data_IF_878318105921
#
_entry.id   IF_878318105921
#
_cell.length_a   1.000
_cell.length_b   1.000
_cell.length_c   1.000
_cell.angle_alpha   90.00
_cell.angle_beta   90.00
_cell.angle_gamma   90.00
#
_symmetry.space_group_name_H-M   'P 1'
#
loop_
_entity.id
_entity.type
_entity.pdbx_description
1 polymer ?
#
# COMPACT_ATOMS: atom_id res chain seq x y z
N UNK A 1 -8.11 30.38 -30.53
CA UNK A 1 -8.13 29.55 -29.69
C UNK A 1 -9.13 29.74 -28.29
N UNK A 2 -9.99 29.02 -28.14
CA UNK A 2 -11.43 29.36 -27.52
C UNK A 2 -11.35 29.65 -25.71
N UNK A 3 -11.39 30.67 -25.20
CA UNK A 3 -10.71 31.50 -23.75
C UNK A 3 -11.60 30.10 -23.25
N UNK A 4 -13.00 30.18 -23.02
CA UNK A 4 -14.07 29.42 -22.64
C UNK A 4 -13.05 27.94 -21.80
N UNK A 5 -12.36 26.84 -22.77
CA UNK A 5 -11.79 25.97 -22.62
C UNK A 5 -10.27 26.21 -21.64
N UNK A 6 -10.08 27.20 -22.12
CA UNK A 6 -8.70 27.71 -21.76
C UNK A 6 -8.89 28.14 -19.71
N UNK A 7 -10.18 29.01 -19.58
CA UNK A 7 -10.50 28.93 -18.36
C UNK A 7 -10.94 27.16 -17.39
N UNK A 8 -12.12 26.36 -18.53
CA UNK A 8 -12.65 25.28 -17.29
C UNK A 8 -11.31 24.12 -17.65
N UNK A 9 -9.98 24.40 -18.52
CA UNK A 9 -9.12 22.92 -18.10
C UNK A 9 -8.05 23.94 -16.84
N UNK A 10 -7.74 24.94 -16.69
CA UNK A 10 -7.59 25.86 -15.26
C UNK A 10 -8.29 25.40 -14.21
N UNK A 11 -9.66 25.49 -14.21
CA UNK A 11 -10.27 25.38 -13.18
C UNK A 11 -10.01 24.16 -12.21
N UNK A 12 -11.06 22.72 -13.84
CA UNK A 12 -10.11 21.35 -13.31
C UNK A 12 -8.80 21.40 -12.56
N UNK A 13 -7.86 21.73 -13.23
CA UNK A 13 -6.61 21.55 -12.66
C UNK A 13 -5.84 22.21 -11.43
N UNK A 14 -7.04 22.82 -10.75
CA UNK A 14 -6.83 23.73 -9.28
C UNK A 14 -7.64 22.89 -8.75
N UNK A 15 -9.08 22.50 -8.52
CA UNK A 15 -10.01 21.17 -8.38
C UNK A 15 -8.98 20.02 -7.90
N UNK A 16 -8.44 19.52 -9.14
CA UNK A 16 -7.64 18.27 -9.10
C UNK A 16 -6.66 18.30 -7.70
N UNK A 17 -5.51 19.56 -7.81
CA UNK A 17 -4.94 20.09 -6.85
C UNK A 17 -5.00 20.41 -5.22
N UNK A 18 -6.65 21.03 -5.28
CA UNK A 18 -7.09 20.94 -4.16
C UNK A 18 -7.43 19.74 -3.23
N UNK A 19 -7.69 18.70 -4.25
CA UNK A 19 -8.59 17.59 -4.12
C UNK A 19 -7.27 16.60 -3.38
N UNK A 20 -6.13 17.05 -3.91
CA UNK A 20 -5.17 15.98 -2.95
C UNK A 20 -4.47 16.38 -1.70
N UNK A 21 -4.97 17.96 -0.97
CA UNK A 21 -4.20 18.13 0.24
C UNK A 21 -5.17 17.46 1.14
N UNK A 22 -6.17 16.06 0.87
CA UNK A 22 -6.35 14.87 1.82
C UNK A 22 -7.12 13.69 1.31
N UNK A 23 -7.04 12.31 1.97
CA UNK A 23 -7.58 11.03 1.15
C UNK A 23 -8.60 11.73 0.97
N UNK A 24 -9.74 12.12 1.76
CA UNK A 24 -11.03 11.84 2.10
C UNK A 24 -11.54 12.85 0.39
N UNK A 25 -10.41 13.85 0.84
CA UNK A 25 -11.20 15.11 -0.62
C UNK A 25 -11.00 14.29 -2.20
N UNK A 26 -9.42 13.65 -2.25
CA UNK A 26 -9.17 12.80 -3.33
C UNK A 26 -9.83 11.74 -3.93
N UNK A 27 -10.29 10.96 -3.18
CA UNK A 27 -11.14 10.04 -2.96
C UNK A 27 -13.06 10.35 -3.27
N UNK A 28 -13.25 11.33 -3.04
CA UNK A 28 -14.74 11.98 -3.16
C UNK A 28 -14.06 12.54 -5.03
N UNK A 29 -13.32 13.21 -5.20
CA UNK A 29 -12.76 14.06 -6.05
C UNK A 29 -12.60 12.89 -7.70
N UNK A 30 -12.33 12.05 -7.43
CA UNK A 30 -12.10 10.43 -7.83
C UNK A 30 -13.43 10.07 -7.87
N UNK A 31 -14.16 9.62 -7.23
CA UNK A 31 -15.77 9.08 -7.33
C UNK A 31 -16.21 10.76 -8.14
N UNK A 32 -16.70 11.26 -7.86
CA UNK A 32 -16.96 12.21 -8.26
C UNK A 32 -16.95 12.51 -10.23
N UNK A 33 -15.70 11.98 -10.64
CA UNK A 33 -15.09 12.03 -11.67
C UNK A 33 -15.76 10.60 -12.17
N UNK A 34 -16.41 9.59 -11.54
CA UNK A 34 -17.11 8.36 -12.04
C UNK A 34 -16.07 7.22 -11.68
N UNK A 35 -15.24 7.06 -11.50
CA UNK A 35 -14.55 5.88 -10.72
C UNK A 35 -14.58 5.31 -9.32
N UNK A 36 -14.79 4.16 -9.46
CA UNK A 36 -15.65 3.19 -8.41
C UNK A 36 -14.58 3.07 -7.66
N UNK A 37 -14.97 3.35 -6.54
CA UNK A 37 -13.73 3.02 -5.82
C UNK A 37 -14.47 2.64 -3.99
N UNK A 38 -14.07 1.33 -3.94
CA UNK A 38 -14.51 1.08 -2.27
C UNK A 38 -14.12 1.40 -1.41
N UNK A 39 -14.38 1.08 -0.12
CA UNK A 39 -14.01 1.86 1.08
C UNK A 39 -12.71 1.48 1.64
N UNK A 40 -12.04 1.74 3.15
CA UNK A 40 -11.29 1.67 3.56
C UNK A 40 -9.65 1.97 2.74
N UNK A 41 -9.69 2.85 2.06
CA UNK A 41 -8.40 3.05 1.15
C UNK A 41 -8.07 3.75 2.05
N UNK A 42 -6.71 3.19 2.18
CA UNK A 42 -5.69 4.04 2.99
C UNK A 42 -4.24 4.70 1.23
N UNK A 43 -4.30 6.10 1.65
CA UNK A 43 -2.97 6.83 0.74
C UNK A 43 -1.97 7.24 1.91
N UNK A 44 -1.14 7.18 1.52
CA UNK A 44 0.31 7.82 2.42
C UNK A 44 0.00 9.58 2.63
N UNK A 45 0.38 10.10 3.13
CA UNK A 45 0.46 11.65 3.58
C UNK A 45 0.11 12.17 2.27
N UNK A 46 1.74 11.82 1.34
CA UNK A 46 2.16 12.52 0.10
C UNK A 46 1.44 12.42 -1.17
N UNK A 47 -0.39 12.40 -0.90
CA UNK A 47 -1.49 12.16 -2.03
C UNK A 47 -1.05 12.76 -3.27
N UNK A 48 -0.15 14.09 -3.38
CA UNK A 48 0.57 14.93 -4.02
C UNK A 48 1.16 14.08 -5.45
N UNK A 49 1.95 12.53 -5.05
CA UNK A 49 2.78 11.66 -5.53
C UNK A 49 1.61 10.51 -6.09
N UNK A 50 0.54 10.41 -6.08
CA UNK A 50 -0.66 9.53 -6.14
C UNK A 50 -1.33 10.00 -8.09
N UNK A 51 -1.52 9.12 -8.88
CA UNK A 51 -1.66 9.44 -10.02
C UNK A 51 -2.66 8.46 -10.44
N UNK A 52 -3.76 8.90 -10.18
CA UNK A 52 -5.36 7.97 -10.73
C UNK A 52 -5.68 8.96 -12.15
N UNK A 53 -5.08 7.54 -13.73
CA UNK A 53 -6.11 8.75 -14.67
C UNK A 53 -7.56 8.88 -14.37
N UNK A 54 -8.01 10.02 -14.71
CA UNK A 54 -9.28 10.68 -14.63
C UNK A 54 -9.46 10.56 -15.95
N UNK A 55 -8.93 10.61 -16.91
CA UNK A 55 -9.73 10.94 -18.19
C UNK A 55 -10.67 9.71 -18.95
N UNK A 56 -10.37 8.55 -18.41
CA UNK A 56 -11.89 8.00 -18.71
C UNK A 56 -11.86 6.67 -17.58
N UNK A 57 -12.72 7.55 -16.26
CA UNK A 57 -13.21 7.22 -14.86
C UNK A 57 -13.52 5.93 -15.12
N UNK A 58 -14.57 5.94 -15.92
CA UNK A 58 -15.57 4.63 -16.31
C UNK A 58 -14.44 3.02 -16.35
N UNK A 59 -13.54 3.51 -16.56
CA UNK A 59 -12.86 1.65 -16.98
C UNK A 59 -11.69 1.81 -15.41
N UNK A 60 -12.02 2.95 -14.50
CA UNK A 60 -11.24 2.32 -13.06
C UNK A 60 -11.83 1.86 -12.20
N UNK A 61 -11.83 1.05 -11.72
CA UNK A 61 -12.55 0.03 -10.30
C UNK A 61 -11.51 -0.15 -9.34
N UNK A 62 -11.37 0.27 -8.07
CA UNK A 62 -10.66 -0.11 -6.83
C UNK A 62 -11.58 -0.86 -5.56
N UNK A 63 -11.07 -1.75 -5.34
CA UNK A 63 -11.85 -2.66 -3.81
C UNK A 63 -11.68 -2.11 -3.06
N UNK A 64 -12.00 -2.77 -1.66
CA UNK A 64 -12.11 -2.84 -0.43
C UNK A 64 -10.84 -2.96 0.24
N UNK A 65 -10.44 -2.03 1.12
CA UNK A 65 -9.41 -2.05 2.24
C UNK A 65 -7.52 -2.15 1.26
N UNK A 66 -7.75 -1.68 0.55
CA UNK A 66 -6.36 -0.78 -0.86
C UNK A 66 -5.55 0.04 0.17
N UNK A 67 -4.20 -0.29 -0.07
CA UNK A 67 -3.28 0.45 0.71
C UNK A 67 -2.65 0.94 -0.56
N UNK A 68 -2.45 2.40 -0.63
CA UNK A 68 -2.05 3.00 -1.87
C UNK A 68 -0.46 3.71 -1.36
N UNK A 69 0.91 3.63 -1.76
CA UNK A 69 2.29 4.55 -1.11
C UNK A 69 2.74 5.43 -2.23
N UNK A 70 3.62 6.02 -1.85
CA UNK A 70 3.85 7.20 -2.47
C UNK A 70 4.33 6.86 -4.16
N UNK A 71 4.40 7.76 -5.11
CA UNK A 71 4.71 7.60 -6.04
C UNK A 71 3.83 6.72 -6.89
N UNK A 72 2.69 6.26 -6.73
CA UNK A 72 1.63 5.34 -7.40
C UNK A 72 1.03 6.24 -8.48
N UNK A 73 1.11 5.31 -9.81
CA UNK A 73 0.03 5.90 -10.81
C UNK A 73 -0.26 4.49 -11.34
N UNK A 74 -1.80 4.97 -11.87
CA UNK A 74 -2.91 3.88 -12.71
C UNK A 74 -2.93 4.44 -13.70
N UNK A 75 -2.40 4.81 -14.85
CA UNK A 75 -3.11 4.77 -16.61
C UNK A 75 -4.25 3.75 -17.19
N UNK A 76 -5.18 4.51 -17.97
CA UNK A 76 -6.15 3.39 -18.32
C UNK A 76 -5.98 3.58 -20.12
N UNK A 77 -5.27 4.73 -20.32
CA UNK A 77 -4.31 5.01 -21.61
C UNK A 77 -3.33 5.21 -21.50
N UNK A 78 -2.13 4.76 -22.84
CA UNK A 78 -1.02 4.89 -23.66
C UNK A 78 -1.20 6.10 -24.42
N UNK A 79 0.22 6.86 -24.89
CA UNK A 79 0.40 7.58 -25.76
C UNK A 79 1.13 7.37 -26.82
N UNK A 80 1.64 6.00 -26.80
CA UNK A 80 2.38 5.51 -27.71
C UNK A 80 1.35 5.34 -29.73
N UNK A 81 0.95 5.82 -29.68
CA UNK A 81 -0.01 6.17 -31.10
C UNK A 81 0.75 7.06 -31.52
N UNK A 82 1.92 8.62 -30.90
CA UNK A 82 2.15 9.09 -31.45
C UNK A 82 3.02 8.88 -32.65
N UNK A 83 4.13 7.48 -32.11
CA UNK A 83 4.95 7.35 -33.34
C UNK A 83 4.62 6.27 -34.10
N UNK A 84 2.56 5.59 -33.67
CA UNK A 84 2.20 4.98 -34.63
C UNK A 84 2.11 6.71 -35.97
N UNK A 85 1.62 7.40 -35.66
CA UNK A 85 0.96 8.29 -36.27
C UNK A 85 2.33 9.29 -37.01
N UNK A 86 2.97 9.41 -37.02
CA UNK A 86 4.42 9.88 -37.61
C UNK A 86 4.83 8.71 -38.48
N UNK A 87 5.04 7.64 -37.95
CA UNK A 87 5.66 6.23 -38.54
C UNK A 87 4.92 6.05 -39.67
N UNK A 88 3.43 5.57 -39.75
CA UNK A 88 2.30 4.44 -40.24
C UNK A 88 1.36 5.75 -40.70
N UNK A 89 1.14 7.02 -39.97
CA UNK A 89 0.21 7.81 -40.96
C UNK A 89 -1.48 7.36 -40.12
N UNK A 90 -1.27 6.51 -39.39
CA UNK A 90 -2.66 5.85 -38.39
C UNK A 90 -2.65 6.32 -37.47
N UNK A 91 -3.98 6.54 -37.04
CA UNK A 91 -4.04 6.94 -35.66
C UNK A 91 -4.79 5.24 -34.91
N UNK A 92 -4.19 5.10 -34.04
CA UNK A 92 -4.03 4.11 -33.22
C UNK A 92 -3.79 3.98 -31.91
N UNK A 93 -5.30 4.21 -31.68
CA UNK A 93 -5.55 4.52 -29.66
C UNK A 93 -5.25 3.32 -29.18
N UNK A 94 -5.01 3.55 -27.63
CA UNK A 94 -4.84 2.44 -26.79
C UNK A 94 -5.74 2.49 -25.59
N UNK A 95 -6.41 1.82 -24.90
CA UNK A 95 -7.04 2.06 -23.83
C UNK A 95 -7.04 0.29 -23.14
N UNK A 96 -7.70 0.49 -21.63
CA UNK A 96 -7.96 -0.75 -21.37
C UNK A 96 -8.52 -0.44 -19.78
N UNK A 97 -9.47 -1.48 -19.06
CA UNK A 97 -10.45 -1.31 -18.48
C UNK A 97 -8.83 -1.55 -17.20
N UNK A 98 -8.77 -1.00 -16.02
CA UNK A 98 -8.30 -1.16 -15.04
C UNK A 98 -8.92 -1.89 -13.95
N UNK A 99 -9.00 -3.07 -13.05
CA UNK A 99 -9.79 -3.58 -11.74
C UNK A 99 -8.39 -4.05 -10.83
N UNK A 100 -8.98 -3.20 -9.69
CA UNK A 100 -8.21 -3.83 -8.47
C UNK A 100 -9.18 -4.48 -7.35
N UNK A 101 -8.93 -5.69 -7.07
CA UNK A 101 -9.38 -6.24 -6.02
C UNK A 101 -9.67 -5.94 -4.38
N UNK A 102 -9.67 -6.84 -3.50
CA UNK A 102 -9.84 -5.94 -2.35
C UNK A 102 -8.49 -6.60 -1.61
N UNK A 103 -8.45 -5.90 -0.56
CA UNK A 103 -7.35 -6.01 0.15
C UNK A 103 -6.12 -6.13 -0.55
N UNK A 104 -5.44 -5.33 -1.04
CA UNK A 104 -4.65 -5.00 -2.05
C UNK A 104 -3.59 -3.85 -1.60
N UNK A 105 -2.17 -4.39 -1.40
CA UNK A 105 -1.12 -3.28 -0.52
C UNK A 105 -0.41 -3.29 -2.03
N UNK A 106 -0.31 -1.85 -2.22
CA UNK A 106 1.13 -1.47 -3.24
C UNK A 106 2.17 -0.82 -2.32
N UNK A 107 3.40 -1.25 -2.58
CA UNK A 107 4.66 -0.32 -2.05
C UNK A 107 5.02 0.36 -2.76
N UNK A 108 5.79 1.56 -2.55
CA UNK A 108 5.90 2.57 -3.41
C UNK A 108 6.57 2.30 -4.83
N UNK A 109 6.00 3.75 -5.60
CA UNK A 109 6.94 3.64 -7.06
C UNK A 109 6.28 2.34 -8.03
N UNK A 110 4.73 2.39 -7.11
CA UNK A 110 4.30 1.36 -8.17
C UNK A 110 3.51 1.59 -9.30
N UNK A 111 3.21 1.27 -10.63
CA UNK A 111 2.43 1.83 -11.50
C UNK A 111 1.80 0.50 -12.52
N UNK A 112 0.19 0.85 -12.96
CA UNK A 112 -0.67 0.06 -13.40
C UNK A 112 -0.93 0.53 -14.16
N UNK A 113 -0.69 -0.53 -15.04
CA UNK A 113 -1.19 0.07 -16.70
C UNK A 113 -2.55 -0.78 -16.98
N UNK A 114 -2.70 -0.34 -18.35
CA UNK A 114 -4.13 -0.19 -19.04
C UNK A 114 -4.52 -1.70 -19.31
N UNK A 115 -5.64 -2.03 -18.87
CA UNK A 115 -6.19 -3.05 -19.55
C UNK A 115 -5.76 -4.86 -18.27
N UNK A 116 -5.64 -4.16 -17.20
CA UNK A 116 -5.06 -5.13 -16.14
C UNK A 116 -6.07 -5.20 -15.17
N UNK A 117 -6.07 -6.21 -14.25
CA UNK A 117 -7.04 -6.85 -13.65
C UNK A 117 -5.94 -7.48 -12.12
N UNK A 118 -5.87 -6.89 -10.80
CA UNK A 118 -5.33 -7.74 -9.92
C UNK A 118 -6.15 -8.47 -8.94
N UNK A 119 -5.94 -9.63 -8.31
CA UNK A 119 -7.50 -9.76 -7.67
C UNK A 119 -7.20 -9.31 -6.24
N UNK A 120 -7.89 -10.37 -5.71
CA UNK A 120 -7.92 -9.95 -4.25
C UNK A 120 -7.07 -10.38 -3.40
N UNK A 121 -6.55 -9.90 -1.98
CA UNK A 121 -5.37 -10.26 -1.23
C UNK A 121 -3.90 -10.45 -2.24
N UNK A 122 -3.93 -9.38 -2.81
CA UNK A 122 -2.11 -9.12 -3.43
C UNK A 122 -1.50 -8.24 -2.71
N UNK A 123 -0.25 -8.54 -2.91
CA UNK A 123 1.10 -7.88 -2.42
C UNK A 123 1.85 -7.16 -3.50
N UNK A 124 1.74 -6.09 -3.62
CA UNK A 124 2.68 -5.04 -5.24
C UNK A 124 3.67 -4.80 -4.88
N UNK A 125 4.65 -5.63 -4.42
CA UNK A 125 6.17 -4.77 -4.18
C UNK A 125 6.68 -3.92 -4.55
N UNK A 126 8.33 -2.87 -3.75
CA UNK A 126 8.49 -1.71 -4.32
C UNK A 126 8.59 -1.79 -6.01
N UNK A 127 8.43 -0.41 -6.69
CA UNK A 127 9.02 -0.07 -8.02
C UNK A 127 8.37 -1.15 -8.70
N UNK A 128 7.43 -1.65 -8.56
CA UNK A 128 6.50 -2.94 -9.37
C UNK A 128 6.25 -1.98 -10.42
N UNK A 129 5.86 -2.58 -12.38
CA UNK A 129 5.69 -2.10 -13.25
C UNK A 129 4.52 -3.18 -13.69
N UNK A 130 2.67 -3.08 -13.23
CA UNK A 130 2.05 -4.19 -13.72
C UNK A 130 1.54 -3.63 -15.20
N UNK A 131 1.79 -4.94 -16.11
CA UNK A 131 1.48 -4.90 -17.06
C UNK A 131 0.89 -5.91 -17.48
N UNK A 132 0.21 -7.12 -16.71
CA UNK A 132 -0.66 -8.01 -16.96
C UNK A 132 -1.50 -8.56 -15.54
N UNK A 133 -2.28 -9.12 -15.48
CA UNK A 133 -2.81 -9.53 -14.77
C UNK A 133 -2.34 -10.26 -13.70
N UNK A 134 -2.72 -10.02 -12.42
CA UNK A 134 -2.32 -10.63 -11.57
C UNK A 134 -3.15 -11.23 -10.25
N UNK A 135 -3.21 -12.72 -10.59
CA UNK A 135 -3.83 -13.85 -9.63
C UNK A 135 -4.47 -13.12 -8.12
N UNK A 136 -5.26 -13.26 -7.81
CA UNK A 136 -5.58 -13.47 -6.18
C UNK A 136 -4.93 -13.81 -5.51
N UNK A 137 -4.57 -13.77 -4.67
CA UNK A 137 -3.73 -14.22 -3.67
C UNK A 137 -2.03 -14.53 -3.40
N UNK A 138 -1.69 -13.46 -4.20
CA UNK A 138 -0.50 -13.75 -5.25
C UNK A 138 0.36 -12.48 -4.25
N UNK A 139 1.87 -12.68 -4.12
CA UNK A 139 3.03 -11.49 -4.63
C UNK A 139 3.64 -11.45 -5.68
N UNK A 140 3.68 -10.02 -6.21
CA UNK A 140 4.32 -9.85 -7.27
C UNK A 140 5.14 -8.92 -7.32
N UNK A 141 6.29 -8.78 -7.99
CA UNK A 141 7.60 -7.87 -7.63
C UNK A 141 8.06 -7.17 -9.65
N UNK A 142 8.59 -6.30 -9.17
CA UNK A 142 9.63 -6.11 -10.44
C UNK A 142 8.99 -5.24 -11.62
N UNK A 143 10.21 -5.13 -12.84
CA UNK A 143 9.42 -3.80 -13.93
C UNK A 143 9.75 -5.37 -15.27
N UNK A 144 9.03 -5.71 -15.93
CA UNK A 144 7.67 -5.82 -15.59
C UNK A 144 6.99 -6.86 -14.35
N UNK A 145 6.13 -6.43 -13.51
CA UNK A 145 5.48 -6.76 -12.23
C UNK A 145 5.80 -8.73 -12.65
N UNK A 146 5.85 -9.91 -12.31
CA UNK A 146 5.88 -11.36 -12.10
C UNK A 146 5.58 -11.96 -10.28
N UNK A 147 4.21 -12.82 -10.35
CA UNK A 147 4.22 -13.22 -9.39
C UNK A 147 5.50 -14.09 -8.88
N UNK A 148 6.11 -14.30 -7.72
CA UNK A 148 7.06 -14.71 -6.95
C UNK A 148 6.88 -15.77 -5.79
N UNK A 149 5.29 -15.75 -5.77
CA UNK A 149 4.95 -16.44 -4.57
C UNK A 149 3.22 -16.44 -4.17
N UNK A 150 2.71 -17.13 -3.52
CA UNK A 150 1.28 -16.96 -3.14
C UNK A 150 1.64 -16.01 -1.49
N UNK A 151 0.53 -15.22 -1.14
CA UNK A 151 0.84 -14.50 -0.01
C UNK A 151 0.69 -15.67 1.07
N UNK A 152 0.42 -16.50 1.17
CA UNK A 152 0.31 -18.02 2.39
C UNK A 152 2.09 -18.50 2.19
N UNK A 153 2.68 -18.68 1.65
CA UNK A 153 3.86 -18.36 1.60
C UNK A 153 4.81 -17.29 2.29
N UNK A 154 4.22 -15.89 1.71
CA UNK A 154 5.08 -15.15 2.07
C UNK A 154 4.40 -14.68 3.82
N UNK A 155 3.75 -15.28 4.43
CA UNK A 155 3.04 -15.13 5.66
C UNK A 155 4.07 -16.02 6.74
N UNK A 156 3.84 -17.24 6.08
CA UNK A 156 5.15 -18.08 7.06
C UNK A 156 6.60 -17.96 6.68
N UNK A 157 7.05 -17.21 5.35
CA UNK A 157 8.33 -16.53 5.52
C UNK A 157 8.73 -15.10 6.51
N UNK A 158 7.48 -14.03 6.32
CA UNK A 158 7.83 -13.31 7.71
C UNK A 158 7.52 -13.64 8.91
N UNK A 159 6.41 -14.55 9.75
CA UNK A 159 6.05 -14.99 10.70
C UNK A 159 7.82 -15.30 11.20
N UNK A 160 8.63 -15.91 10.49
CA UNK A 160 9.85 -16.48 10.82
C UNK A 160 11.10 -15.35 11.12
N UNK A 161 10.97 -14.43 9.79
CA UNK A 161 12.16 -13.52 9.18
C UNK A 161 11.80 -12.29 10.77
N UNK A 162 10.47 -12.36 11.11
CA UNK A 162 10.22 -10.89 11.99
C UNK A 162 11.04 -10.88 13.12
N UNK A 163 10.99 -12.43 13.93
CA UNK A 163 11.80 -12.61 15.42
C UNK A 163 12.99 -11.84 15.14
N UNK A 164 14.43 -12.89 14.11
CA UNK A 164 14.83 -12.54 14.09
C UNK A 164 15.46 -10.75 12.98
N UNK A 165 14.59 -10.39 13.01
CA UNK A 165 15.10 -8.35 12.61
C UNK A 165 14.98 -8.08 13.88
N UNK A 166 13.73 -8.24 14.70
CA UNK A 166 13.23 -7.30 15.77
C UNK A 166 14.66 -7.29 16.75
N UNK A 167 15.08 -8.81 16.95
CA UNK A 167 16.42 -9.10 17.98
C UNK A 167 17.21 -8.39 17.69
N UNK A 168 17.81 -8.46 15.94
CA UNK A 168 18.36 -7.69 15.28
C UNK A 168 18.18 -5.98 15.89
N UNK A 169 17.04 -5.23 15.83
CA UNK A 169 16.74 -4.36 15.87
C UNK A 169 17.18 -3.49 17.07
N UNK A 170 16.99 -4.87 18.09
CA UNK A 170 17.14 -4.56 19.61
C UNK A 170 18.74 -4.29 19.98
N UNK A 171 19.17 -5.36 19.22
CA UNK A 171 20.42 -5.12 19.67
C UNK A 171 21.24 -4.06 18.95
N UNK A 172 20.84 -3.36 17.66
CA UNK A 172 21.05 -2.49 17.08
C UNK A 172 21.26 -0.79 17.73
N UNK A 173 19.99 -1.10 18.59
CA UNK A 173 19.96 0.16 19.74
C UNK A 173 20.95 0.36 20.71
N UNK A 174 21.17 -0.73 21.59
CA UNK A 174 22.85 -0.84 22.55
C UNK A 174 23.62 -0.38 21.53
N UNK A 175 23.94 -1.59 20.23
CA UNK A 175 25.54 -0.95 19.86
C UNK A 175 25.77 0.43 19.75
N UNK A 176 24.52 1.20 18.83
CA UNK A 176 24.32 2.67 18.42
C UNK A 176 24.50 3.59 19.57
N UNK A 177 23.39 3.49 20.71
CA UNK A 177 23.16 5.04 21.50
C UNK A 177 23.76 4.01 22.92
N UNK A 178 24.08 2.82 23.39
CA UNK A 178 24.89 2.31 24.41
C UNK A 178 23.86 2.62 25.41
N UNK A 179 22.74 2.37 25.49
CA UNK A 179 21.69 2.14 26.30
C UNK A 179 20.78 1.07 26.14
N UNK A 180 20.20 0.09 26.92
CA UNK A 180 19.14 -0.84 26.95
C UNK A 180 17.82 -0.26 25.98
N UNK A 181 17.08 -0.76 24.99
CA UNK A 181 16.07 -0.55 24.31
C UNK A 181 14.76 -0.27 24.90
N UNK A 182 14.14 0.53 24.66
CA UNK A 182 12.78 1.12 25.55
C UNK A 182 11.80 0.72 24.78
N UNK A 183 10.62 0.36 25.33
CA UNK A 183 9.33 -0.13 24.98
C UNK A 183 8.87 0.55 23.89
N UNK A 184 8.63 1.63 23.69
CA UNK A 184 8.30 2.51 22.42
C UNK A 184 8.77 2.67 21.01
N UNK A 185 10.15 1.89 21.36
CA UNK A 185 10.75 2.09 20.24
C UNK A 185 10.03 0.50 19.57
N UNK A 186 9.53 -0.31 20.04
CA UNK A 186 9.07 -1.85 19.35
C UNK A 186 7.57 -1.49 19.01
N UNK A 187 7.09 -0.32 19.02
CA UNK A 187 5.86 -0.74 18.51
C UNK A 187 5.20 -1.23 17.37
N UNK A 188 5.79 -1.74 16.43
CA UNK A 188 5.52 -2.50 15.37
C UNK A 188 5.73 -4.23 16.18
N UNK A 189 7.26 -4.15 16.60
CA UNK A 189 7.36 -5.69 17.18
C UNK A 189 6.79 -6.15 18.34
N UNK A 190 5.62 -5.36 19.07
CA UNK A 190 4.70 -5.93 20.24
C UNK A 190 3.85 -7.19 20.57
N UNK A 191 3.99 -7.61 19.02
CA UNK A 191 3.21 -9.03 18.86
C UNK A 191 3.90 -10.07 19.39
N UNK A 192 5.22 -10.17 19.28
CA UNK A 192 6.50 -10.75 20.12
C UNK A 192 6.58 -11.07 21.46
N UNK A 193 5.86 -10.04 22.00
CA UNK A 193 5.99 -9.95 23.50
C UNK A 193 5.03 -9.61 24.27
N UNK A 194 3.60 -8.96 23.72
CA UNK A 194 2.60 -9.19 24.12
C UNK A 194 1.18 -10.13 23.28
N UNK A 195 0.23 -10.17 24.36
CA UNK A 195 -0.32 -11.13 24.37
C UNK A 195 -2.14 -10.41 25.35
N UNK A 196 -3.14 -11.27 25.12
CA UNK A 196 -4.85 -11.08 25.64
C UNK A 196 -3.90 -11.05 27.42
N UNK A 197 -3.17 -12.05 27.55
CA UNK A 197 -2.53 -12.03 29.30
C UNK A 197 -2.01 -11.05 29.70
N UNK A 198 -0.93 -10.39 28.64
CA UNK A 198 -0.61 -9.19 29.86
C UNK A 198 -0.30 -7.89 29.05
N UNK A 199 -1.19 -7.66 27.85
CA UNK A 199 -1.42 -6.24 27.35
C UNK A 199 -1.97 -5.01 28.06
N UNK A 200 -2.49 -5.16 29.10
CA UNK A 200 -2.85 -5.16 30.06
C UNK A 200 -1.62 -4.05 30.64
N UNK A 201 -0.54 -4.65 30.90
CA UNK A 201 0.25 -3.74 31.23
C UNK A 201 1.51 -3.24 30.70
N UNK A 202 1.07 -3.05 29.02
CA UNK A 202 1.02 -1.84 27.99
C UNK A 202 0.67 -1.14 27.68
N UNK A 203 -0.32 -0.25 28.40
CA UNK A 203 -1.54 0.37 27.89
C UNK A 203 -0.99 1.51 26.93
N UNK A 204 0.12 1.93 26.78
CA UNK A 204 0.95 2.99 25.95
C UNK A 204 1.56 2.70 24.06
N UNK A 205 1.33 1.37 24.23
CA UNK A 205 1.29 0.29 22.90
C UNK A 205 0.31 0.71 21.87
N UNK A 206 0.77 1.38 20.67
CA UNK A 206 -1.01 1.47 19.67
C UNK A 206 -1.02 0.34 19.09
N UNK A 207 -1.92 -0.33 19.75
CA UNK A 207 -2.02 -2.28 19.13
C UNK A 207 -3.14 -1.89 18.33
N UNK A 208 -4.74 -0.94 19.37
CA UNK A 208 -5.72 -0.80 18.82
C UNK A 208 -5.81 -0.11 17.50
N UNK A 209 -5.01 0.73 17.51
CA UNK A 209 -4.59 1.60 16.43
C UNK A 209 -4.17 0.88 15.01
N UNK A 210 -3.22 -0.22 15.50
CA UNK A 210 -2.60 -0.44 13.90
C UNK A 210 -3.20 -2.02 14.26
N UNK A 211 -3.92 -2.42 14.49
CA UNK A 211 -4.70 -4.03 14.41
C UNK A 211 -5.88 -3.53 14.09
N UNK A 212 -6.40 -2.35 14.56
CA UNK A 212 -8.10 -1.47 13.63
C UNK A 212 -9.05 -2.70 13.90
N UNK A 213 -9.53 -3.13 12.77
CA UNK A 213 -10.69 -4.68 12.70
C UNK A 213 -10.66 -5.56 13.10
N UNK A 214 -9.18 -5.63 13.26
CA UNK A 214 -8.33 -6.81 13.41
C UNK A 214 -8.12 -7.03 15.18
N UNK A 215 -8.55 -6.05 16.06
CA UNK A 215 -8.20 -6.02 16.78
C UNK A 215 -8.91 -7.28 17.74
N UNK A 216 -10.02 -7.29 18.10
CA UNK A 216 -10.73 -8.26 19.14
C UNK A 216 -10.01 -9.78 18.58
N UNK A 217 -9.90 -10.06 16.92
CA UNK A 217 -9.65 -11.19 16.40
C UNK A 217 -8.60 -11.69 17.28
N UNK A 218 -7.67 -10.35 17.00
CA UNK A 218 -6.51 -10.95 17.17
C UNK A 218 -6.26 -10.66 18.69
N UNK A 219 -6.63 -10.51 19.66
CA UNK A 219 -6.28 -10.55 20.83
C UNK A 219 -6.84 -11.86 21.69
N UNK A 220 -8.09 -12.18 20.85
CA UNK A 220 -8.18 -14.05 21.55
C UNK A 220 -7.43 -14.85 20.76
N UNK A 221 -6.80 -14.95 19.36
CA UNK A 221 -5.94 -16.01 18.53
C UNK A 221 -4.56 -15.92 18.90
N UNK A 222 -4.05 -14.13 19.04
CA UNK A 222 -2.64 -14.17 19.42
C UNK A 222 -1.59 -14.79 20.48
N UNK A 223 -0.54 -15.34 20.37
CA UNK A 223 0.07 -15.64 21.52
C UNK A 223 1.41 -15.13 21.33
N UNK A 224 2.13 -14.66 22.32
CA UNK A 224 3.43 -13.98 22.35
C UNK A 224 4.79 -15.05 22.15
N UNK A 225 5.36 -14.90 21.53
CA UNK A 225 6.33 -15.79 21.36
C UNK A 225 7.35 -15.30 22.92
N UNK A 226 7.81 -14.24 23.10
CA UNK A 226 8.40 -14.32 24.78
C UNK A 226 7.37 -13.97 25.82
N UNK A 227 7.74 -13.87 26.73
CA UNK A 227 6.74 -13.76 28.17
C UNK A 227 7.70 -12.17 28.58
N UNK A 228 6.58 -10.69 28.08
CA UNK A 228 7.02 -9.78 28.00
C UNK A 228 8.25 -9.43 26.98
N UNK A 229 8.22 -7.53 27.68
CA UNK A 229 9.55 -7.38 26.74
C UNK A 229 10.95 -7.33 27.32
N UNK A 230 11.44 -7.95 28.64
CA UNK A 230 12.42 -8.12 29.09
C UNK A 230 12.71 -9.45 28.74
N UNK A 231 11.72 -10.72 28.24
CA UNK A 231 12.46 -11.66 27.96
C UNK A 231 12.78 -11.66 26.36
N UNK A 232 12.04 -10.64 25.85
CA UNK A 232 12.51 -10.55 24.36
C UNK A 232 13.96 -9.65 24.87
N UNK A 233 14.00 -8.71 25.46
CA UNK A 233 15.54 -8.05 25.17
C UNK A 233 17.06 -8.94 25.81
N UNK A 234 16.43 -10.02 26.38
CA UNK A 234 17.04 -11.04 26.90
C UNK A 234 17.60 -12.53 26.28
N UNK A 235 16.26 -12.38 25.38
CA UNK A 235 16.68 -13.32 23.74
C UNK A 235 17.73 -12.33 22.94
N UNK A 236 17.53 -11.01 22.85
CA UNK A 236 18.46 -10.10 22.03
C UNK A 236 19.89 -9.89 22.69
N UNK A 237 20.23 -10.59 23.86
CA UNK A 237 21.47 -10.84 24.67
C UNK A 237 21.61 -9.85 25.20
N UNK A 238 20.73 -8.89 25.40
CA UNK A 238 21.11 -7.74 26.46
C UNK A 238 20.23 -7.48 27.64
N UNK A 239 21.16 -7.42 28.66
CA UNK A 239 21.03 -7.30 29.92
C UNK A 239 20.21 -6.16 30.73
#
# INVERSE_FOLDING_TARGET
>A
MNIKRIIQSRIRNLELRLSKRSKERYINYLRKQGIKIGENIWMTPRIDTISIDVTRPSLVEIGNNVRINRNFTLITHDGGYYVLLNKYHEFIPQSGKVTIGNNVYFGRNCSVFKGVTIGDNCIIGFGSVVTRDIPANSVAVGAPARVVGSVDDYYKKRSEKCINEALAYAKSIEKRFHRKPRLEEFWEEFPLFVDKENMHLYPHLPYKRQLGDSFDYWAEHHKKIYDGFEEFLKAAGIE
#
